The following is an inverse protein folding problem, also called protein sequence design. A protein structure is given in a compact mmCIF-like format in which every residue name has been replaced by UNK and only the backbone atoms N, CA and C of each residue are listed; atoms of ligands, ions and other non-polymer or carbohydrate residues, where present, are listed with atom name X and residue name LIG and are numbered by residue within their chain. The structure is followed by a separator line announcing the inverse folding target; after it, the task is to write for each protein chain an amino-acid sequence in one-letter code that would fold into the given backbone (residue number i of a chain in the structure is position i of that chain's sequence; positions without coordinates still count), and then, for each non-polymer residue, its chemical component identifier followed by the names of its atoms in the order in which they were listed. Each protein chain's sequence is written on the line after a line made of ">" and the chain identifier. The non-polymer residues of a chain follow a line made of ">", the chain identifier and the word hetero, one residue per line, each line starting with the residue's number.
data_IF_947423917347
#
_entry.id   IF_947423917347
#
_cell.length_a   1.000
_cell.length_b   1.000
_cell.length_c   1.000
_cell.angle_alpha   90.00
_cell.angle_beta   90.00
_cell.angle_gamma   90.00
#
_symmetry.space_group_name_H-M   'P 1'
#
loop_
_entity.id
_entity.type
_entity.pdbx_description
1 polymer ?
#
# COMPACT_ATOMS: atom_id res chain seq x y z
N UNK A 1 -9.79 18.49 1.44
CA UNK A 1 -8.63 18.37 1.48
C UNK A 1 -7.91 17.53 0.58
N UNK A 2 -7.68 17.88 -0.36
CA UNK A 2 -7.28 16.94 -1.33
C UNK A 2 -5.69 16.06 -0.65
N UNK A 3 -6.02 14.76 -0.88
CA UNK A 3 -5.21 13.83 -0.18
C UNK A 3 -3.63 13.47 -1.70
N UNK A 4 -4.47 13.07 -2.86
CA UNK A 4 -3.76 12.28 -3.98
C UNK A 4 -4.09 13.25 -4.77
N UNK A 5 -3.14 14.09 -5.70
CA UNK A 5 -3.06 14.74 -7.49
C UNK A 5 -2.83 14.28 -8.62
N UNK A 6 -3.61 13.45 -9.11
CA UNK A 6 -2.22 13.43 -10.78
C UNK A 6 -2.90 14.29 -11.45
N UNK A 7 -1.96 14.47 -12.38
CA UNK A 7 -2.22 15.98 -13.98
C UNK A 7 -1.31 15.07 -14.53
N UNK A 8 -2.24 14.46 -15.85
CA UNK A 8 -1.91 13.96 -16.94
C UNK A 8 -0.57 13.11 -16.85
N UNK A 9 -0.99 12.08 -15.52
CA UNK A 9 0.03 11.19 -15.52
C UNK A 9 0.23 10.20 -16.47
N UNK A 10 1.28 9.70 -17.05
CA UNK A 10 1.41 9.06 -18.39
C UNK A 10 2.80 8.11 -18.16
N UNK A 11 2.90 6.90 -18.39
CA UNK A 11 3.85 5.82 -18.04
C UNK A 11 3.83 5.09 -19.93
N UNK A 12 5.19 4.92 -20.07
CA UNK A 12 5.43 4.36 -21.65
C UNK A 12 6.53 3.23 -20.84
N UNK A 13 6.37 2.05 -21.70
CA UNK A 13 7.68 0.72 -21.06
C UNK A 13 8.25 0.53 -22.51
N UNK A 14 9.51 0.17 -22.44
CA UNK A 14 10.19 0.01 -23.79
C UNK A 14 10.81 1.55 -24.65
N UNK A 15 11.16 0.97 -25.65
CA UNK A 15 11.59 2.00 -26.65
C UNK A 15 11.36 1.65 -28.26
N UNK A 16 11.52 2.62 -29.05
CA UNK A 16 11.14 2.57 -30.45
C UNK A 16 9.92 1.58 -30.41
N UNK A 17 9.96 0.61 -31.45
CA UNK A 17 8.86 -0.30 -32.05
C UNK A 17 8.42 -1.00 -31.10
N UNK A 18 8.77 -1.30 -29.62
CA UNK A 18 8.58 -1.87 -28.67
C UNK A 18 7.58 -1.35 -27.64
N UNK A 19 7.43 -0.06 -27.53
CA UNK A 19 6.68 0.56 -26.26
C UNK A 19 5.18 0.07 -26.24
N UNK A 20 5.16 0.26 -25.30
CA UNK A 20 3.49 -0.19 -24.38
C UNK A 20 3.60 0.92 -23.58
N UNK A 21 2.51 1.73 -24.25
CA UNK A 21 1.53 2.99 -23.47
C UNK A 21 0.51 1.95 -22.16
N UNK A 22 1.32 2.17 -20.91
CA UNK A 22 0.65 1.72 -19.52
C UNK A 22 -0.24 2.36 -18.86
N UNK A 23 -0.19 3.60 -19.17
CA UNK A 23 -0.93 4.81 -18.19
C UNK A 23 -0.76 6.35 -19.89
N UNK A 24 -1.72 6.81 -20.12
CA UNK A 24 -1.91 7.88 -20.74
C UNK A 24 -3.54 8.42 -20.29
N UNK A 25 -2.08 10.00 -19.91
CA UNK A 25 -2.88 11.16 -19.37
C UNK A 25 -3.77 10.71 -18.11
N UNK A 26 -3.47 9.70 -17.34
CA UNK A 26 -4.50 9.75 -16.02
C UNK A 26 -4.43 11.20 -15.16
N UNK A 27 -5.49 11.84 -15.15
CA UNK A 27 -6.14 12.45 -13.79
C UNK A 27 -6.72 12.25 -12.96
N UNK A 28 -6.54 12.03 -11.61
CA UNK A 28 -7.24 11.67 -10.06
C UNK A 28 -7.30 12.97 -9.43
N UNK A 29 -8.09 12.61 -8.69
CA UNK A 29 -8.35 13.43 -6.86
C UNK A 29 -8.73 12.86 -6.26
N UNK A 30 -8.18 12.72 -4.92
CA UNK A 30 -8.39 12.17 -3.99
C UNK A 30 -8.71 12.70 -2.77
N UNK A 31 -9.85 13.10 -2.16
CA UNK A 31 -9.90 13.76 -0.77
C UNK A 31 -9.50 13.17 0.46
N UNK A 32 -9.33 13.57 1.27
CA UNK A 32 -9.05 12.96 2.53
C UNK A 32 -9.95 12.32 3.47
N UNK A 33 -9.45 10.93 3.68
CA UNK A 33 -10.72 10.26 4.23
C UNK A 33 -12.01 9.82 3.03
N UNK A 34 -11.45 9.98 2.14
CA UNK A 34 -12.16 9.77 0.99
C UNK A 34 -11.63 7.94 0.37
N UNK A 35 -12.64 6.97 0.26
CA UNK A 35 -12.44 5.08 -0.08
C UNK A 35 -12.88 5.40 -1.55
N UNK A 36 -11.98 5.08 -2.45
CA UNK A 36 -11.87 5.00 -4.46
C UNK A 36 -11.54 3.57 -4.44
N UNK A 37 -12.49 2.80 -5.59
CA UNK A 37 -12.61 1.89 -5.78
C UNK A 37 -11.73 2.09 -7.55
N UNK A 38 -10.60 1.48 -7.95
CA UNK A 38 -10.27 1.60 -9.45
C UNK A 38 -10.55 0.10 -10.14
N UNK A 39 -11.70 0.27 -11.18
CA UNK A 39 -11.87 -1.10 -11.91
C UNK A 39 -11.47 -0.48 -13.31
N UNK A 40 -11.02 -1.89 -13.63
CA UNK A 40 -10.84 -2.56 -15.45
C UNK A 40 -10.81 -3.81 -15.66
N UNK A 41 -10.45 -3.83 -16.67
CA UNK A 41 -10.06 -5.10 -17.13
C UNK A 41 -8.10 -5.31 -17.00
N UNK A 42 -8.13 -7.00 -16.81
CA UNK A 42 -6.93 -6.77 -16.76
C UNK A 42 -5.51 -6.30 -17.85
N UNK A 43 -4.94 -6.00 -17.54
CA UNK A 43 -3.70 -5.26 -18.12
C UNK A 43 -4.30 -3.33 -18.76
N UNK A 44 -5.27 -2.98 -17.96
CA UNK A 44 -5.55 -1.96 -18.38
C UNK A 44 -4.61 -0.94 -17.17
N UNK A 45 -3.81 -1.28 -16.59
CA UNK A 45 -3.21 0.06 -16.36
C UNK A 45 -2.95 0.00 -14.66
N UNK A 46 -3.56 -0.66 -14.03
CA UNK A 46 -4.15 -0.33 -12.65
C UNK A 46 -3.13 -0.42 -11.47
N UNK A 47 -2.54 -2.03 -12.07
CA UNK A 47 -1.31 -2.21 -11.30
C UNK A 47 0.08 -1.20 -11.30
N UNK A 48 0.10 -0.59 -12.87
CA UNK A 48 0.99 0.30 -13.00
C UNK A 48 1.01 1.78 -12.15
N UNK A 49 -0.73 1.74 -11.96
CA UNK A 49 -1.03 3.44 -11.37
C UNK A 49 -0.27 2.87 -9.95
N UNK A 50 -1.08 2.01 -9.16
CA UNK A 50 -0.54 1.65 -8.21
C UNK A 50 1.12 1.66 -7.76
N UNK A 51 2.08 0.98 -8.36
CA UNK A 51 3.34 1.38 -8.47
C UNK A 51 3.47 3.14 -8.90
N UNK A 52 3.19 3.68 -9.79
CA UNK A 52 3.51 4.98 -9.55
C UNK A 52 3.14 6.03 -8.57
N UNK A 53 1.79 5.59 -7.80
CA UNK A 53 0.86 6.18 -6.87
C UNK A 53 2.07 6.12 -5.16
N UNK A 54 2.53 4.57 -5.47
CA UNK A 54 3.53 3.96 -4.04
C UNK A 54 4.92 4.42 -4.59
N UNK A 55 5.09 5.22 -5.74
CA UNK A 55 6.75 5.54 -5.69
C UNK A 55 7.58 4.43 -5.88
N UNK A 56 7.16 3.38 -6.17
CA UNK A 56 7.85 1.89 -6.54
C UNK A 56 8.31 2.48 -8.42
N UNK A 57 7.70 3.05 -8.95
CA UNK A 57 7.93 3.59 -10.04
C UNK A 57 7.96 5.20 -10.32
N UNK A 58 8.11 5.48 -11.59
CA UNK A 58 8.29 7.06 -12.02
C UNK A 58 7.03 7.05 -13.08
N UNK A 59 6.30 8.02 -13.33
CA UNK A 59 5.77 8.72 -14.51
C UNK A 59 6.37 8.41 -15.40
N UNK A 60 6.29 8.41 -16.92
CA UNK A 60 7.38 8.75 -18.01
C UNK A 60 7.25 10.43 -18.18
N UNK A 61 5.79 10.76 -17.81
CA UNK A 61 5.00 12.45 -17.63
C UNK A 61 4.00 12.62 -16.75
N UNK A 62 3.82 14.23 -16.46
CA UNK A 62 3.04 14.35 -15.81
C UNK A 62 3.36 14.54 -14.36
N UNK A 63 2.42 14.85 -13.13
CA UNK A 63 2.89 14.43 -11.87
C UNK A 63 1.83 14.06 -11.15
N UNK A 64 2.47 13.14 -9.86
CA UNK A 64 1.55 12.72 -8.87
C UNK A 64 1.97 13.84 -7.38
N UNK A 65 0.91 13.81 -6.92
CA UNK A 65 1.17 14.73 -5.09
C UNK A 65 0.68 13.88 -4.36
N UNK A 66 0.94 13.93 -3.51
CA UNK A 66 0.24 13.46 -2.43
C UNK A 66 0.95 13.49 -1.09
N UNK A 67 -0.06 14.07 -0.10
CA UNK A 67 -0.40 14.64 1.08
C UNK A 67 1.00 15.89 0.79
N UNK A 68 0.87 17.14 -0.12
CA UNK A 68 1.46 17.88 -0.63
C UNK A 68 2.97 18.02 -1.08
N UNK A 69 2.90 16.38 -1.44
CA UNK A 69 4.80 16.20 -1.61
C UNK A 69 4.56 15.64 -3.25
N UNK A 70 5.42 16.23 -4.00
CA UNK A 70 5.52 16.67 -5.71
C UNK A 70 6.50 15.00 -5.81
N UNK A 71 5.97 13.60 -5.94
CA UNK A 71 6.84 12.75 -6.47
C UNK A 71 7.99 12.34 -6.91
N UNK A 72 7.94 13.40 -8.19
CA UNK A 72 8.25 13.49 -9.61
C UNK A 72 9.66 14.40 -9.24
N UNK A 73 9.82 15.15 -7.39
CA UNK A 73 11.00 15.72 -7.32
C UNK A 73 11.75 14.47 -6.01
N UNK A 74 11.19 13.57 -6.20
CA UNK A 74 11.99 12.75 -4.73
C UNK A 74 13.09 11.79 -6.17
N UNK A 75 14.33 11.94 -5.30
CA UNK A 75 15.24 11.28 -5.18
C UNK A 75 15.23 9.34 -5.27
N UNK A 76 16.11 8.19 -5.29
CA UNK A 76 15.61 7.14 -5.18
C UNK A 76 15.12 7.18 -3.48
N UNK A 77 16.53 7.21 -2.50
CA UNK A 77 16.66 7.43 -1.42
C UNK A 77 15.18 8.16 -0.47
N UNK A 78 14.74 9.49 -1.28
CA UNK A 78 13.84 10.71 -0.92
C UNK A 78 12.51 9.54 -0.96
N UNK A 79 12.06 8.57 -1.69
CA UNK A 79 11.12 8.09 -2.45
C UNK A 79 10.95 6.92 -1.79
N UNK A 80 12.14 6.46 -1.38
CA UNK A 80 11.65 4.86 -0.15
C UNK A 80 11.14 5.31 1.37
N UNK A 81 11.74 6.42 1.84
CA UNK A 81 11.35 7.24 2.72
C UNK A 81 10.02 7.36 2.42
N UNK A 82 9.69 8.31 1.64
CA UNK A 82 8.61 8.78 1.70
C UNK A 82 7.38 7.34 1.57
N UNK A 83 7.42 6.79 0.81
CA UNK A 83 7.08 5.44 0.62
C UNK A 83 6.39 4.55 2.05
N UNK A 84 8.02 4.65 2.54
CA UNK A 84 7.71 4.14 4.12
C UNK A 84 7.04 4.64 5.28
N UNK A 85 7.08 6.26 5.25
CA UNK A 85 6.62 6.81 6.10
C UNK A 85 5.08 7.17 5.72
N UNK A 86 4.71 7.40 4.48
CA UNK A 86 3.69 8.24 4.00
C UNK A 86 2.44 7.38 3.24
N UNK A 87 3.28 6.47 2.83
CA UNK A 87 2.01 4.92 1.62
C UNK A 87 2.15 3.75 2.69
N UNK A 88 0.83 3.88 2.44
CA UNK A 88 0.74 2.11 3.08
C UNK A 88 0.71 1.24 2.09
N UNK A 89 0.86 0.19 2.05
CA UNK A 89 1.10 -0.80 0.56
C UNK A 89 0.56 -2.23 0.80
N UNK A 90 -0.62 -2.46 0.49
CA UNK A 90 -1.50 -3.61 0.55
C UNK A 90 -0.86 -4.27 -0.35
N UNK A 91 -0.91 -5.57 -0.57
CA UNK A 91 -0.41 -6.49 -2.10
C UNK A 91 -1.18 -7.29 -1.92
N UNK A 92 -1.58 -8.10 -3.20
CA UNK A 92 -1.97 -9.42 -3.48
C UNK A 92 -1.47 -10.53 -2.78
N UNK A 93 -0.42 -10.55 -2.62
CA UNK A 93 0.69 -11.35 -1.90
C UNK A 93 0.93 -10.61 -0.80
N UNK A 94 0.79 -11.54 0.52
CA UNK A 94 1.27 -10.13 1.42
C UNK A 94 2.90 -10.29 1.72
N UNK A 95 3.74 -10.44 0.74
CA UNK A 95 5.33 -9.78 0.91
C UNK A 95 5.38 -10.36 2.87
N UNK A 96 4.97 -11.05 3.55
CA UNK A 96 5.83 -10.94 5.21
C UNK A 96 7.07 -11.82 4.76
N UNK A 97 7.74 -11.35 5.55
CA UNK A 97 9.23 -12.15 5.47
C UNK A 97 9.28 -13.29 6.24
N UNK A 98 9.22 -14.54 6.01
CA UNK A 98 9.11 -15.63 6.37
C UNK A 98 9.63 -15.99 7.19
N UNK A 99 10.88 -15.40 8.21
CA UNK A 99 11.36 -15.64 9.19
C UNK A 99 11.73 -14.88 10.22
N UNK A 100 10.44 -14.06 10.16
CA UNK A 100 10.62 -12.87 11.24
C UNK A 100 8.70 -13.03 11.67
N UNK A 101 8.71 -13.03 13.06
CA UNK A 101 7.55 -13.43 13.81
C UNK A 101 6.25 -12.16 13.09
N UNK A 102 5.34 -12.56 13.71
CA UNK A 102 3.80 -11.34 13.06
C UNK A 102 4.11 -10.15 13.99
N UNK A 103 4.75 -9.99 14.53
CA UNK A 103 5.47 -8.71 15.52
C UNK A 103 6.00 -7.74 14.87
N UNK A 104 7.02 -8.58 14.68
CA UNK A 104 8.68 -8.15 13.68
C UNK A 104 8.12 -7.74 11.99
N UNK A 105 6.99 -8.30 11.75
CA UNK A 105 7.10 -7.90 10.32
C UNK A 105 5.79 -6.59 10.49
N UNK A 106 5.28 -6.34 11.34
CA UNK A 106 4.29 -5.49 11.33
C UNK A 106 5.46 -4.12 11.68
N UNK A 107 6.44 -4.82 13.10
CA UNK A 107 6.72 -2.90 13.57
C UNK A 107 8.39 -2.58 12.33
N UNK A 108 8.32 -3.71 10.85
CA UNK A 108 9.51 -3.40 10.40
C UNK A 108 9.97 -2.55 9.73
N UNK A 109 8.85 -1.53 9.23
CA UNK A 109 8.86 -0.14 8.91
C UNK A 109 9.38 0.71 9.89
N UNK A 110 9.06 0.89 10.97
CA UNK A 110 9.45 1.59 12.23
C UNK A 110 11.18 1.17 12.56
N UNK A 111 11.34 -0.05 12.54
CA UNK A 111 12.58 -0.42 12.74
C UNK A 111 13.62 -0.03 11.58
N UNK A 112 13.50 0.02 10.34
CA UNK A 112 13.94 0.77 9.43
C UNK A 112 14.39 1.96 9.61
N UNK A 113 13.59 2.92 10.23
CA UNK A 113 13.29 4.29 10.67
C UNK A 113 14.61 4.17 12.19
N UNK A 114 15.22 3.12 12.74
CA UNK A 114 14.92 3.01 14.04
C UNK A 114 14.27 3.65 15.20
N UNK A 115 12.91 3.66 15.20
CA UNK A 115 11.88 4.55 15.73
C UNK A 115 11.40 2.88 16.26
N UNK A 116 10.86 3.83 17.82
CA UNK A 116 10.17 2.99 18.69
C UNK A 116 8.61 2.98 18.23
N UNK A 117 7.98 1.74 18.41
CA UNK A 117 6.09 1.79 18.08
C UNK A 117 5.77 2.69 19.37
N UNK A 118 4.21 3.47 18.70
CA UNK A 118 3.69 3.78 19.85
C UNK A 118 2.96 2.36 20.26
N UNK A 119 3.30 2.01 21.67
CA UNK A 119 2.81 0.61 22.18
C UNK A 119 0.39 0.70 22.02
N UNK A 120 0.24 1.57 22.43
CA UNK A 120 -1.47 1.85 22.64
C UNK A 120 -1.61 1.63 20.69
N UNK A 121 -0.73 2.38 19.71
CA UNK A 121 -1.54 2.22 18.78
C UNK A 121 -1.26 0.96 18.30
N UNK A 122 -0.08 0.17 18.77
CA UNK A 122 0.05 -1.10 18.22
C UNK A 122 -0.71 -2.27 18.62
N UNK A 123 -1.44 -1.66 19.58
CA UNK A 123 -2.04 -3.05 20.21
C UNK A 123 -3.70 -2.41 19.89
N UNK A 124 -4.02 -1.28 19.48
CA UNK A 124 -5.33 -1.09 18.65
C UNK A 124 -5.76 -1.85 17.49
N UNK A 125 -3.98 -1.27 16.78
CA UNK A 125 -4.45 -2.00 15.04
C UNK A 125 -4.21 -3.36 15.39
N UNK A 126 -3.68 -4.63 16.18
CA UNK A 126 -3.65 -5.62 16.14
C UNK A 126 -4.74 -6.31 16.53
N UNK A 127 -5.14 -5.67 17.20
CA UNK A 127 -6.89 -5.98 18.43
C UNK A 127 -8.03 -5.93 16.87
N UNK A 128 -7.70 -4.76 16.32
CA UNK A 128 -9.26 -3.94 16.10
C UNK A 128 -8.93 -5.56 14.81
N UNK A 129 -7.69 -5.88 14.31
CA UNK A 129 -7.61 -6.71 13.00
C UNK A 129 -7.43 -8.35 13.67
N UNK A 130 -7.46 -8.72 14.75
CA UNK A 130 -8.05 -10.08 15.61
C UNK A 130 -6.77 -10.55 15.35
N UNK A 131 -5.24 -10.14 15.41
CA UNK A 131 -3.97 -10.92 15.31
C UNK A 131 -2.94 -10.79 16.36
N UNK A 132 -3.65 -10.53 17.71
CA UNK A 132 -3.08 -10.22 18.95
C UNK A 132 -2.84 -11.31 18.86
N UNK A 133 -3.37 -12.45 19.22
CA UNK A 133 -2.59 -14.33 19.94
C UNK A 133 -1.80 -14.68 19.30
N UNK A 134 -1.91 -13.62 17.91
CA UNK A 134 -0.32 -14.64 16.83
C UNK A 134 0.70 -13.77 16.66
N UNK A 135 1.12 -13.04 17.40
CA UNK A 135 2.16 -12.08 17.52
C UNK A 135 3.77 -12.42 17.32
N UNK A 136 3.73 -13.63 18.46
CA UNK A 136 4.99 -14.90 17.90
C UNK A 136 4.85 -15.79 17.15
N UNK A 137 3.66 -16.05 16.16
CA UNK A 137 3.79 -16.55 15.09
C UNK A 137 4.65 -16.47 14.00
N UNK A 138 5.30 -17.46 13.43
CA UNK A 138 5.56 -17.55 11.83
C UNK A 138 4.78 -17.24 10.89
N UNK A 139 4.83 -16.42 9.40
CA UNK A 139 4.00 -16.60 8.42
C UNK A 139 3.45 -17.62 8.12
N UNK A 140 3.99 -18.97 8.05
CA UNK A 140 3.88 -20.08 7.57
C UNK A 140 2.80 -21.14 8.82
N UNK A 141 2.76 -20.51 9.66
CA UNK A 141 2.02 -20.90 10.69
C UNK A 141 0.61 -20.05 10.40
N UNK A 142 0.23 -19.08 9.73
CA UNK A 142 -0.60 -18.28 9.72
C UNK A 142 -1.67 -18.76 8.39
N UNK A 143 -3.21 -18.78 8.59
CA UNK A 143 -4.06 -18.52 7.31
C UNK A 143 -3.85 -18.22 6.59
N UNK A 144 -4.10 -17.68 5.35
CA UNK A 144 -3.88 -16.42 4.50
C UNK A 144 -5.05 -15.63 4.66
N UNK A 145 -5.68 -15.40 5.25
CA UNK A 145 -6.96 -14.30 5.63
C UNK A 145 -6.02 -13.94 6.67
N UNK A 146 -5.34 -14.50 7.79
CA UNK A 146 -4.57 -14.20 9.01
C UNK A 146 -2.76 -13.33 8.41
N UNK A 147 -2.38 -13.95 7.62
CA UNK A 147 -1.10 -13.24 6.83
C UNK A 147 -1.71 -11.95 5.96
N UNK A 148 -2.81 -12.01 5.42
CA UNK A 148 -3.34 -10.82 5.01
C UNK A 148 -3.66 -10.08 6.28
N UNK A 149 -4.09 -10.29 7.03
CA UNK A 149 -4.05 -9.14 8.09
C UNK A 149 -3.02 -8.16 8.95
N UNK A 150 -1.89 -9.38 9.09
CA UNK A 150 -0.58 -8.86 9.46
C UNK A 150 0.09 -8.07 8.28
N UNK A 151 -0.26 -8.15 7.07
CA UNK A 151 0.22 -7.23 5.84
C UNK A 151 -0.46 -5.82 5.80
N UNK A 152 -1.87 -5.77 6.08
CA UNK A 152 -2.33 -4.56 6.67
C UNK A 152 -1.88 -3.97 7.57
N UNK A 153 -1.69 -4.48 8.93
CA UNK A 153 -1.12 -4.24 10.32
C UNK A 153 0.20 -3.40 9.99
N UNK A 154 1.04 -4.54 9.03
CA UNK A 154 1.95 -3.65 8.75
C UNK A 154 1.83 -1.98 7.73
N UNK A 155 1.34 -1.56 7.10
CA UNK A 155 0.86 -0.94 6.50
C UNK A 155 0.52 0.58 7.32
N UNK A 156 -0.56 -0.21 8.23
CA UNK A 156 -1.00 0.57 8.86
C UNK A 156 -0.09 1.57 10.14
N UNK A 157 1.28 0.57 10.46
CA UNK A 157 1.71 0.96 11.69
C UNK A 157 2.83 2.62 11.73
N UNK A 158 2.88 3.22 10.24
CA UNK A 158 3.30 4.37 10.38
C UNK A 158 1.94 5.67 9.82
N UNK A 159 1.26 4.96 10.57
CA UNK A 159 -0.39 5.94 10.35
C UNK A 159 -0.07 7.14 8.83
N UNK A 160 0.11 5.91 7.62
CA UNK A 160 0.29 6.67 6.39
C UNK A 160 -1.06 8.05 5.91
N UNK A 161 -0.50 8.43 5.17
CA UNK A 161 -1.71 9.31 4.86
C UNK A 161 -2.28 9.02 3.68
N UNK A 162 -2.14 7.95 2.81
CA UNK A 162 -2.59 7.26 2.00
C UNK A 162 -2.39 5.46 1.85
N UNK A 163 -3.13 4.95 2.17
CA UNK A 163 -3.35 3.81 1.63
C UNK A 163 -3.80 3.39 0.13
N UNK A 164 -2.63 2.46 -0.09
CA UNK A 164 -3.14 1.93 -1.56
C UNK A 164 -2.98 -0.18 -1.32
N UNK A 165 -4.41 -0.45 -2.19
CA UNK A 165 -4.26 -2.06 -2.02
C UNK A 165 -4.64 -2.39 -3.67
N UNK A 166 -3.33 -3.38 -3.66
CA UNK A 166 -3.49 -3.90 -4.92
C UNK A 166 -4.48 -5.37 -5.21
N UNK A 167 -5.50 -5.48 -5.50
CA UNK A 167 -6.40 -7.11 -5.39
C UNK A 167 -6.18 -7.44 -3.56
N UNK A 168 -6.48 -6.72 -2.61
CA UNK A 168 -5.77 -7.36 -1.42
C UNK A 168 -6.95 -8.51 -1.05
N UNK A 169 -8.06 -8.76 -1.56
CA UNK A 169 -8.98 -9.78 -1.74
C UNK A 169 -8.84 -11.09 -2.51
N UNK A 170 -7.86 -10.89 -3.49
CA UNK A 170 -7.31 -12.12 -4.48
C UNK A 170 -7.56 -13.45 -4.51
N UNK A 171 -6.42 -13.92 -2.98
CA UNK A 171 -5.95 -15.03 -2.81
C UNK A 171 -7.23 -15.15 -1.18
N UNK A 172 -8.13 -14.88 -1.29
CA UNK A 172 -9.23 -14.90 -0.34
C UNK A 172 -10.25 -15.73 -0.46
N UNK A 173 -11.29 -16.28 0.46
CA UNK A 173 -12.48 -16.67 -0.37
C UNK A 173 -13.40 -15.74 0.19
N UNK A 174 -14.82 -15.90 0.29
CA UNK A 174 -15.49 -14.92 -0.06
C UNK A 174 -15.80 -14.09 1.23
N UNK A 175 -16.04 -14.69 2.20
CA UNK A 175 -16.60 -14.68 3.74
C UNK A 175 -14.58 -13.56 4.36
N UNK A 176 -13.48 -14.12 3.84
CA UNK A 176 -12.62 -13.13 4.31
C UNK A 176 -12.08 -11.63 3.43
N UNK A 177 -12.74 -12.00 2.29
CA UNK A 177 -12.62 -11.04 1.13
C UNK A 177 -13.43 -9.41 2.00
N UNK A 178 -14.98 -10.10 2.43
CA UNK A 178 -15.79 -8.53 2.96
C UNK A 178 -15.05 -8.19 3.86
N UNK A 179 -14.53 -8.88 5.04
CA UNK A 179 -13.85 -8.77 6.33
C UNK A 179 -12.64 -8.07 6.26
N UNK A 180 -11.74 -8.45 5.31
CA UNK A 180 -11.06 -7.30 4.56
C UNK A 180 -11.37 -5.99 4.20
N UNK A 181 -12.30 -6.09 3.21
CA UNK A 181 -12.66 -4.51 2.37
C UNK A 181 -13.12 -3.69 3.63
N UNK A 182 -14.28 -4.04 4.49
CA UNK A 182 -14.74 -4.07 5.86
C UNK A 182 -13.29 -3.10 6.51
N UNK A 183 -12.71 -4.11 6.70
CA UNK A 183 -11.27 -3.19 7.69
C UNK A 183 -10.38 -2.15 7.29
N UNK A 184 -11.01 -2.10 5.60
CA UNK A 184 -10.04 -0.85 5.20
C UNK A 184 -10.33 0.02 4.77
N UNK A 185 -11.98 0.27 5.24
CA UNK A 185 -13.17 1.41 5.45
C UNK A 185 -13.05 2.64 6.37
N UNK A 186 -12.74 1.89 7.49
CA UNK A 186 -12.44 2.89 8.76
C UNK A 186 -10.96 3.33 8.57
N UNK A 187 -10.48 3.28 8.21
CA UNK A 187 -8.91 3.56 8.00
C UNK A 187 -8.76 4.79 7.05
N UNK A 188 -9.82 4.86 6.07
CA UNK A 188 -9.80 6.02 5.65
C UNK A 188 -10.10 7.40 5.87
#
# INVERSE_FOLDING_TARGET
>A
MEILKCESVRKIYGSGDNQVIALDGIDLSVGKGEFVAILGASGSGKSTLLHILSSVDKPTSGKVIIDGTDLSKLNQTQAAIFRRRKVGLVYQFYNLIPTLTVQKNILMPLALDKKKPNQEYFEKVVSSLGIADRLEALPNQLSGGQQQRVAIARSLIYRPALLLADEPTGNLDQKNSKEVIDMLKPVS
#
